data_IF_665899985844
#
_entry.id   IF_665899985844
#
_cell.length_a   1.000
_cell.length_b   1.000
_cell.length_c   1.000
_cell.angle_alpha   90.00
_cell.angle_beta   90.00
_cell.angle_gamma   90.00
#
_symmetry.space_group_name_H-M   'P 1'
#
loop_
_entity.id
_entity.type
_entity.pdbx_description
1 polymer ?
#
# COMPACT_ATOMS: atom_id res chain seq x y z
N UNK A 1 -20.79 18.24 2.55
CA UNK A 1 -19.89 19.37 3.87
C UNK A 1 -18.66 18.36 3.32
N UNK A 2 -17.88 19.25 2.50
CA UNK A 2 -16.59 18.74 1.85
C UNK A 2 -15.62 18.67 3.41
N UNK A 3 -14.77 17.79 3.93
CA UNK A 3 -13.99 17.91 4.71
C UNK A 3 -12.41 17.85 4.02
N UNK A 4 -11.76 19.19 4.50
CA UNK A 4 -10.30 18.89 3.36
C UNK A 4 -9.51 19.88 4.10
N UNK A 5 -8.66 19.75 4.39
CA UNK A 5 -7.05 19.83 5.19
C UNK A 5 -5.62 19.53 4.44
N UNK A 6 -4.50 19.78 5.82
CA UNK A 6 -3.63 19.34 4.86
C UNK A 6 -3.50 17.92 6.58
N UNK A 7 -2.03 17.58 5.65
CA UNK A 7 -1.59 16.10 6.51
C UNK A 7 -0.80 16.51 7.63
N UNK A 8 -0.01 17.83 7.72
CA UNK A 8 0.16 17.81 8.79
C UNK A 8 -0.31 18.99 10.01
N UNK A 9 -1.40 19.27 9.77
CA UNK A 9 -2.26 19.32 10.90
C UNK A 9 -3.59 18.20 10.99
N UNK A 10 -3.61 17.13 10.21
CA UNK A 10 -4.00 15.92 10.53
C UNK A 10 -3.78 14.81 9.77
N UNK A 11 -3.22 13.85 10.44
CA UNK A 11 -2.39 13.09 9.86
C UNK A 11 -3.04 12.04 9.65
N UNK A 12 -2.71 11.38 8.49
CA UNK A 12 -4.02 9.87 7.55
C UNK A 12 -4.18 8.95 8.63
N UNK A 13 -3.54 8.52 9.77
CA UNK A 13 -4.09 7.49 10.91
C UNK A 13 -5.24 8.72 11.64
N UNK A 14 -5.09 9.72 12.16
CA UNK A 14 -6.29 10.64 12.76
C UNK A 14 -7.45 10.81 11.47
N UNK A 15 -7.10 10.58 10.30
CA UNK A 15 -8.31 11.04 8.63
C UNK A 15 -9.06 9.42 9.08
N UNK A 16 -8.08 8.77 8.92
CA UNK A 16 -8.80 7.13 8.86
C UNK A 16 -9.78 6.44 10.14
N UNK A 17 -9.21 7.32 11.19
CA UNK A 17 -9.75 7.01 12.20
C UNK A 17 -11.47 7.71 12.23
N UNK A 18 -11.36 9.27 11.83
CA UNK A 18 -12.58 9.39 11.87
C UNK A 18 -13.48 9.29 10.83
N UNK A 19 -13.18 8.60 9.43
CA UNK A 19 -13.81 7.99 9.00
C UNK A 19 -14.38 7.08 9.22
N UNK A 20 -13.95 5.77 10.03
CA UNK A 20 -14.16 4.55 10.16
C UNK A 20 -15.04 5.05 11.33
N UNK A 21 -14.50 5.82 12.64
CA UNK A 21 -15.81 5.75 14.33
C UNK A 21 -17.04 6.43 13.32
N UNK A 22 -17.11 7.49 12.40
CA UNK A 22 -18.05 8.17 12.02
C UNK A 22 -18.98 7.36 11.02
N UNK A 23 -18.32 6.38 10.23
CA UNK A 23 -18.99 5.58 9.27
C UNK A 23 -19.44 6.02 8.14
N UNK A 24 -18.21 6.77 7.43
CA UNK A 24 -18.71 7.57 6.56
C UNK A 24 -18.33 6.82 5.51
N UNK A 25 -19.30 7.43 4.77
CA UNK A 25 -19.49 6.74 2.85
C UNK A 25 -19.09 7.84 2.00
N UNK A 26 -18.23 7.29 0.95
CA UNK A 26 -17.62 8.66 0.11
C UNK A 26 -16.10 8.25 -0.48
N UNK A 27 -15.30 9.14 -0.92
CA UNK A 27 -14.29 9.19 -1.45
C UNK A 27 -12.93 10.37 -0.57
N UNK A 28 -12.09 9.83 -0.49
CA UNK A 28 -11.48 10.68 0.18
C UNK A 28 -9.45 10.81 -0.84
N UNK A 29 -9.68 11.72 -1.83
CA UNK A 29 -8.57 12.28 -2.44
C UNK A 29 -7.59 13.05 -1.35
N UNK A 30 -5.91 11.99 -1.20
CA UNK A 30 -5.26 13.16 -1.20
C UNK A 30 -3.74 12.84 -2.04
N UNK A 31 -3.31 14.56 -2.21
CA UNK A 31 -2.54 15.08 -2.98
C UNK A 31 -0.78 15.35 -2.17
N UNK A 32 -0.11 14.30 -2.67
CA UNK A 32 1.23 14.50 -1.62
C UNK A 32 2.05 15.24 -3.22
N UNK A 33 3.25 15.71 -2.76
CA UNK A 33 4.17 16.30 -3.89
C UNK A 33 4.19 15.88 -5.43
N UNK A 34 4.69 14.84 -5.32
CA UNK A 34 4.28 14.01 -6.14
C UNK A 34 3.34 13.33 -7.01
N UNK A 35 2.49 12.85 -6.47
CA UNK A 35 1.66 11.91 -6.47
C UNK A 35 0.18 12.16 -5.67
N UNK A 36 -0.99 11.50 -6.33
CA UNK A 36 -2.51 11.23 -5.32
C UNK A 36 -2.68 10.15 -5.04
N UNK A 37 -3.46 9.87 -3.83
CA UNK A 37 -4.34 8.54 -3.58
C UNK A 37 -5.49 9.17 -3.60
N UNK A 38 -6.17 8.17 -3.95
CA UNK A 38 -7.89 7.91 -4.03
C UNK A 38 -8.21 7.07 -3.69
N UNK A 39 -9.10 7.20 -2.51
CA UNK A 39 -9.77 6.19 -1.73
C UNK A 39 -10.77 6.11 -1.35
N UNK A 40 -11.66 5.31 -1.26
CA UNK A 40 -13.32 5.06 -1.15
C UNK A 40 -13.75 4.36 -0.57
N UNK A 41 -14.64 4.86 0.68
CA UNK A 41 -15.45 4.29 2.15
C UNK A 41 -16.87 3.79 1.94
N UNK A 42 -17.10 2.97 2.20
CA UNK A 42 -18.72 2.93 2.52
C UNK A 42 -18.77 2.52 3.80
N UNK A 43 -19.54 2.84 4.60
CA UNK A 43 -19.96 2.87 6.29
C UNK A 43 -18.35 2.69 7.10
N UNK A 44 -17.63 3.41 7.13
CA UNK A 44 -16.32 3.12 7.83
C UNK A 44 -15.39 2.77 7.27
N UNK A 45 -15.24 1.37 5.93
CA UNK A 45 -14.81 0.25 5.73
C UNK A 45 -14.07 1.07 4.16
N UNK A 46 -13.46 0.56 3.97
CA UNK A 46 -12.44 0.94 2.54
C UNK A 46 -12.75 0.12 1.63
N UNK A 47 -13.40 0.27 0.70
CA UNK A 47 -14.11 -0.43 -0.41
C UNK A 47 -13.24 -0.31 -1.95
N UNK A 48 -11.98 0.71 -1.98
CA UNK A 48 -11.75 0.64 -3.14
C UNK A 48 -10.25 1.90 -3.26
N UNK A 49 -9.01 1.26 -3.33
CA UNK A 49 -8.19 2.20 -3.27
C UNK A 49 -7.02 2.46 -4.69
N UNK A 50 -6.59 3.41 -5.11
CA UNK A 50 -6.01 3.46 -6.75
C UNK A 50 -4.58 4.74 -6.04
N UNK A 51 -3.68 4.18 -6.46
CA UNK A 51 -2.31 5.31 -7.13
C UNK A 51 -2.48 6.12 -7.98
N UNK A 52 -3.09 7.26 -8.08
CA UNK A 52 -2.76 8.30 -9.38
C UNK A 52 -2.00 8.02 -10.15
N UNK A 53 -0.89 7.44 -10.04
CA UNK A 53 0.15 7.82 -11.30
C UNK A 53 0.63 6.22 -11.73
N UNK A 54 -0.28 4.79 -11.04
CA UNK A 54 -0.01 3.82 -11.27
C UNK A 54 -1.20 3.48 -12.41
N UNK A 55 -0.85 2.40 -13.24
CA UNK A 55 -2.10 1.55 -14.10
C UNK A 55 -3.02 0.25 -13.03
N UNK A 56 -3.88 1.11 -12.41
CA UNK A 56 -4.91 0.21 -11.61
C UNK A 56 -5.97 -0.68 -12.17
N UNK A 57 -5.40 -1.00 -13.27
CA UNK A 57 -6.24 -2.15 -13.95
C UNK A 57 -6.10 -3.49 -13.05
N UNK A 58 -7.55 -4.59 -12.59
CA UNK A 58 -7.44 -5.77 -12.71
C UNK A 58 -6.16 -6.70 -13.16
N UNK A 59 -5.65 -6.33 -14.36
CA UNK A 59 -4.50 -7.28 -15.01
C UNK A 59 -3.29 -6.72 -14.43
N UNK A 60 -2.68 -5.63 -14.05
CA UNK A 60 -1.59 -4.86 -13.20
C UNK A 60 -1.62 -5.62 -12.27
N UNK A 61 -3.22 -5.54 -11.56
CA UNK A 61 -2.70 -5.80 -10.08
C UNK A 61 -2.50 -7.40 -9.55
N UNK A 62 -2.77 -8.06 -10.80
CA UNK A 62 -2.85 -9.29 -10.78
C UNK A 62 -1.36 -10.01 -11.03
N UNK A 63 -1.05 -9.22 -11.83
CA UNK A 63 0.10 -9.41 -12.34
C UNK A 63 1.18 -9.24 -10.81
N UNK A 64 1.11 -7.81 -10.17
CA UNK A 64 1.69 -7.49 -9.13
C UNK A 64 2.08 -8.44 -7.90
N UNK A 65 0.45 -9.10 -7.92
CA UNK A 65 0.14 -10.29 -7.11
C UNK A 65 0.93 -11.39 -7.14
N UNK A 66 1.12 -11.63 -8.89
CA UNK A 66 2.16 -12.96 -9.17
C UNK A 66 0.70 -13.83 -9.39
N UNK A 67 -0.43 -13.20 -9.69
CA UNK A 67 -0.82 -13.97 -10.03
C UNK A 67 -1.25 -14.42 -11.93
N UNK A 68 -0.52 -13.15 -12.82
CA UNK A 68 -0.42 -13.56 -13.50
C UNK A 68 0.95 -13.14 -14.36
N UNK A 69 1.68 -14.11 -15.43
CA UNK A 69 3.09 -14.07 -15.77
C UNK A 69 3.14 -12.69 -16.55
N UNK A 70 4.36 -12.27 -17.16
CA UNK A 70 4.49 -10.85 -18.03
C UNK A 70 3.67 -11.41 -18.93
N UNK A 71 4.17 -12.43 -19.87
CA UNK A 71 3.62 -12.88 -20.71
C UNK A 71 1.79 -12.74 -20.83
N UNK A 72 1.27 -13.41 -19.86
CA UNK A 72 -0.25 -13.19 -20.13
C UNK A 72 -0.71 -11.62 -19.51
N UNK A 73 -0.13 -10.97 -18.50
CA UNK A 73 -0.78 -9.54 -18.45
C UNK A 73 -0.39 -8.96 -19.95
N UNK A 74 0.78 -9.04 -20.47
CA UNK A 74 0.82 -8.37 -22.10
C UNK A 74 -0.53 -8.73 -22.62
N UNK A 75 -0.72 -10.23 -22.78
CA UNK A 75 -1.90 -10.63 -23.62
C UNK A 75 -3.03 -10.34 -23.32
N UNK A 76 -3.86 -9.86 -21.98
CA UNK A 76 -4.49 -9.48 -21.12
C UNK A 76 -4.91 -8.06 -21.79
N UNK A 77 -3.54 -6.88 -21.22
CA UNK A 77 -3.72 -5.92 -21.46
C UNK A 77 -4.21 -5.59 -23.01
N UNK A 78 -3.46 -6.05 -24.27
CA UNK A 78 -4.15 -5.92 -25.55
C UNK A 78 -5.49 -6.42 -25.85
N UNK A 79 -6.00 -7.33 -25.28
CA UNK A 79 -6.99 -7.92 -25.41
C UNK A 79 -8.46 -6.95 -24.49
N UNK A 80 -7.91 -6.69 -23.31
CA UNK A 80 -8.99 -5.48 -22.04
C UNK A 80 -8.58 -4.56 -22.52
N UNK A 81 -8.38 -3.86 -23.63
CA UNK A 81 -7.86 -2.55 -23.51
C UNK A 81 -9.72 -1.59 -23.82
N UNK A 82 -10.98 -2.51 -23.73
CA UNK A 82 -12.04 -2.08 -23.94
C UNK A 82 -13.04 -2.52 -22.86
N UNK A 83 -12.84 -3.85 -22.16
CA UNK A 83 -13.82 -4.70 -21.33
C UNK A 83 -12.95 -4.08 -19.92
N UNK A 84 -14.19 -4.25 -18.58
CA UNK A 84 -14.05 -3.58 -17.17
C UNK A 84 -13.21 -4.55 -16.35
N UNK A 85 -12.84 -4.17 -15.39
CA UNK A 85 -12.19 -4.91 -14.58
C UNK A 85 -12.92 -6.54 -14.24
N UNK A 86 -14.38 -5.82 -14.07
CA UNK A 86 -15.16 -6.75 -13.81
C UNK A 86 -15.67 -7.99 -14.67
N UNK A 87 -15.36 -7.42 -15.84
CA UNK A 87 -15.58 -8.44 -17.22
C UNK A 87 -14.39 -9.34 -16.87
N UNK A 88 -13.34 -8.80 -17.03
CA UNK A 88 -12.33 -9.71 -17.15
C UNK A 88 -12.16 -10.42 -15.46
N UNK A 89 -12.32 -10.08 -14.44
CA UNK A 89 -12.30 -10.69 -13.95
C UNK A 89 -13.90 -12.13 -14.03
N UNK A 90 -14.82 -11.82 -14.02
CA UNK A 90 -15.83 -12.93 -14.65
C UNK A 90 -15.35 -14.08 -15.60
N UNK A 91 -14.66 -13.30 -16.83
CA UNK A 91 -13.91 -14.27 -17.60
C UNK A 91 -12.72 -15.17 -17.26
N UNK A 92 -11.93 -14.91 -16.54
CA UNK A 92 -10.80 -15.28 -15.63
C UNK A 92 -11.33 -16.64 -14.67
N UNK A 93 -12.55 -16.21 -13.88
CA UNK A 93 -12.97 -17.33 -13.19
C UNK A 93 -13.86 -18.49 -14.01
N UNK A 94 -14.41 -18.06 -15.46
CA UNK A 94 -15.07 -18.91 -16.24
C UNK A 94 -14.00 -19.65 -16.74
N UNK A 95 -13.00 -19.24 -17.62
CA UNK A 95 -12.07 -19.94 -17.73
C UNK A 95 -11.37 -20.95 -16.56
N UNK A 96 -11.45 -20.98 -15.56
CA UNK A 96 -11.15 -21.38 -14.69
C UNK A 96 -9.76 -21.29 -14.17
N UNK A 97 -9.15 -20.15 -14.49
CA UNK A 97 -8.20 -19.53 -14.58
C UNK A 97 -7.83 -18.69 -13.09
N UNK A 98 -8.37 -18.43 -12.60
CA UNK A 98 -8.41 -17.83 -11.08
C UNK A 98 -9.67 -17.64 -10.69
N UNK A 99 -9.86 -18.45 -9.01
CA UNK A 99 -10.98 -18.04 -8.27
C UNK A 99 -11.43 -16.43 -7.97
N UNK A 100 -12.52 -16.60 -7.55
CA UNK A 100 -13.00 -15.10 -6.71
C UNK A 100 -11.97 -14.88 -5.78
N UNK A 101 -11.78 -16.29 -5.52
CA UNK A 101 -10.90 -15.18 -3.70
C UNK A 101 -10.22 -15.27 -4.63
N UNK A 102 -8.80 -15.86 -5.19
CA UNK A 102 -7.78 -15.07 -5.78
C UNK A 102 -7.93 -13.82 -6.23
N UNK A 103 -8.29 -13.46 -7.20
CA UNK A 103 -8.61 -12.04 -7.37
C UNK A 103 -9.65 -11.03 -6.06
N UNK A 104 -10.08 -11.42 -5.30
CA UNK A 104 -10.59 -10.71 -4.04
C UNK A 104 -9.43 -10.46 -3.08
N UNK A 105 -8.45 -11.41 -2.95
CA UNK A 105 -7.29 -11.49 -2.17
C UNK A 105 -6.21 -10.46 -2.70
N UNK A 106 -5.89 -10.43 -4.08
CA UNK A 106 -5.18 -9.41 -4.86
C UNK A 106 -5.39 -8.75 -4.64
N UNK A 107 -6.75 -7.97 -4.68
CA UNK A 107 -6.98 -6.08 -4.69
C UNK A 107 -6.82 -6.27 -3.43
N UNK A 108 -7.23 -7.55 -2.50
CA UNK A 108 -7.67 -6.51 -0.94
C UNK A 108 -5.79 -6.23 -0.76
N UNK A 109 -5.00 -7.31 -0.59
CA UNK A 109 -3.42 -6.94 -0.43
C UNK A 109 -2.82 -5.61 -1.31
N UNK A 110 -3.27 -5.25 -2.25
CA UNK A 110 -2.67 -3.89 -2.81
C UNK A 110 -3.13 -2.93 -3.01
N UNK A 111 -4.85 -2.96 -2.17
CA UNK A 111 -5.52 -1.72 -1.62
C UNK A 111 -4.63 -1.54 0.00
N UNK A 112 -4.05 -2.52 0.56
CA UNK A 112 -3.60 -2.40 1.92
C UNK A 112 -2.01 -1.93 1.25
N UNK A 113 -2.02 -2.26 0.41
CA UNK A 113 -0.79 -1.36 0.02
C UNK A 113 -0.24 0.11 -0.17
N UNK A 114 -1.48 0.56 -0.80
CA UNK A 114 -1.39 1.65 -1.07
C UNK A 114 -1.99 2.17 0.47
N UNK A 115 -2.83 2.17 1.28
CA UNK A 115 -3.16 2.99 2.96
C UNK A 115 -1.65 2.96 3.38
N UNK A 116 -0.91 1.74 3.14
CA UNK A 116 0.74 1.80 4.22
C UNK A 116 1.23 2.60 3.49
N UNK A 117 1.21 3.27 2.51
CA UNK A 117 2.42 4.07 1.88
C UNK A 117 1.92 5.15 1.82
N UNK A 118 0.66 5.59 1.83
CA UNK A 118 0.22 6.86 1.82
C UNK A 118 0.81 7.16 3.63
N UNK A 119 0.47 5.89 5.02
CA UNK A 119 1.14 6.35 6.13
C UNK A 119 2.45 6.83 6.04
N UNK A 120 3.64 7.35 5.07
CA UNK A 120 4.83 7.28 4.96
C UNK A 120 4.15 9.11 4.56
N UNK A 121 3.74 9.63 4.41
CA UNK A 121 3.60 10.56 3.81
C UNK A 121 3.09 11.89 5.14
N UNK A 122 4.27 12.78 5.62
CA UNK A 122 4.01 13.67 6.48
C UNK A 122 3.48 14.88 5.71
N UNK A 123 3.27 15.60 4.70
CA UNK A 123 2.61 16.56 3.78
C UNK A 123 1.61 16.13 3.17
N UNK A 124 0.99 16.90 2.32
CA UNK A 124 -0.13 17.08 1.78
C UNK A 124 -1.48 17.31 2.07
N UNK A 125 -2.22 17.74 0.46
CA UNK A 125 -3.52 18.38 0.76
C UNK A 125 -4.83 17.08 0.60
N UNK A 126 -5.45 16.97 1.67
CA UNK A 126 -6.76 16.46 1.80
C UNK A 126 -8.12 16.52 1.51
N UNK A 127 -8.81 15.66 0.46
CA UNK A 127 -10.51 16.21 0.50
C UNK A 127 -11.29 14.89 0.70
N UNK A 128 -12.40 14.81 1.45
CA UNK A 128 -13.10 14.06 1.32
C UNK A 128 -14.53 14.45 0.90
N UNK A 129 -15.13 13.94 0.22
CA UNK A 129 -16.56 13.89 -0.54
C UNK A 129 -17.07 13.09 -0.13
N UNK A 130 -18.46 13.61 0.71
CA UNK A 130 -19.45 12.31 1.29
C UNK A 130 -20.49 11.63 -0.42
N UNK A 131 -21.03 10.55 -0.35
CA UNK A 131 -21.13 9.58 -0.65
C UNK A 131 -21.09 9.62 -2.65
N UNK A 132 -20.13 9.84 -2.70
CA UNK A 132 -18.68 9.68 -3.56
C UNK A 132 -18.64 7.61 -3.78
N UNK A 133 -18.95 7.12 -4.55
CA UNK A 133 -18.94 5.82 -4.95
C UNK A 133 -17.89 5.49 -6.12
N UNK A 134 -17.11 4.23 -5.85
CA UNK A 134 -15.82 4.09 -6.86
C UNK A 134 -16.77 3.69 -8.35
N UNK A 135 -15.95 4.05 -9.23
CA UNK A 135 -16.35 3.82 -11.19
C UNK A 135 -17.31 2.49 -10.98
N UNK A 136 -18.23 2.02 -11.87
CA UNK A 136 -19.31 1.48 -11.21
C UNK A 136 -18.42 -0.43 -12.30
N UNK A 137 -17.23 -0.16 -12.62
CA UNK A 137 -16.40 -1.01 -13.77
C UNK A 137 -15.76 -1.45 -12.70
N UNK A 138 -15.11 -0.97 -11.72
CA UNK A 138 -14.16 -1.65 -11.00
C UNK A 138 -14.79 -2.54 -9.83
N UNK A 139 -13.97 -3.73 -9.31
CA UNK A 139 -13.98 -4.49 -8.23
C UNK A 139 -13.76 -3.71 -7.02
N UNK A 140 -14.82 -4.07 -6.26
CA UNK A 140 -15.01 -3.08 -4.96
C UNK A 140 -14.62 -4.77 -4.09
N UNK A 141 -13.91 -4.25 -3.02
CA UNK A 141 -13.59 -5.21 -1.56
C UNK A 141 -14.09 -4.62 -0.59
N UNK A 142 -14.07 -5.20 0.60
CA UNK A 142 -14.45 -4.79 2.05
C UNK A 142 -13.07 -4.92 2.94
N UNK A 143 -12.16 -3.96 3.30
CA UNK A 143 -11.40 -3.87 4.31
C UNK A 143 -11.32 -3.46 5.21
N UNK A 144 -11.40 -3.77 6.72
CA UNK A 144 -11.73 -3.25 8.17
C UNK A 144 -10.20 -1.97 8.38
N UNK A 145 -10.63 -0.78 8.67
CA UNK A 145 -9.67 0.20 8.88
C UNK A 145 -8.99 0.16 9.84
N UNK A 146 -10.11 -0.75 11.04
CA UNK A 146 -8.67 -0.93 12.82
C UNK A 146 -7.55 -1.78 12.30
N UNK A 147 -7.64 -2.66 11.95
CA UNK A 147 -6.25 -3.29 11.61
C UNK A 147 -5.40 -2.37 10.90
N UNK A 148 -5.51 -1.67 10.12
CA UNK A 148 -4.95 -1.23 9.11
C UNK A 148 -4.13 -0.08 10.05
N UNK A 149 -4.88 0.53 11.09
CA UNK A 149 -4.76 1.74 11.56
C UNK A 149 -3.26 1.63 12.46
N UNK A 150 -3.77 0.05 13.44
CA UNK A 150 -2.95 -0.36 14.47
C UNK A 150 -1.40 -0.37 13.79
N UNK A 151 -2.03 -1.57 12.43
CA UNK A 151 -0.59 -1.69 11.90
C UNK A 151 0.35 -0.56 11.30
N UNK A 152 -0.13 0.89 10.56
CA UNK A 152 0.48 1.75 10.60
C UNK A 152 1.09 2.54 11.87
N UNK A 153 0.03 2.44 12.79
CA UNK A 153 0.51 3.17 13.82
C UNK A 153 1.85 2.52 14.77
N UNK A 154 1.72 1.28 14.82
CA UNK A 154 3.09 0.65 14.97
C UNK A 154 3.76 0.65 14.36
N UNK A 155 3.97 0.63 12.78
CA UNK A 155 5.38 1.12 12.19
C UNK A 155 5.73 2.34 12.22
N UNK A 156 4.81 3.66 12.41
CA UNK A 156 5.67 4.90 12.35
C UNK A 156 5.82 4.81 14.19
N UNK A 157 5.40 4.05 15.35
CA UNK A 157 6.24 3.92 16.67
C UNK A 157 7.74 3.51 15.97
N UNK A 158 7.83 2.27 15.45
CA UNK A 158 8.87 1.80 15.22
C UNK A 158 9.94 2.32 14.31
N UNK A 159 9.51 3.11 13.30
CA UNK A 159 10.81 4.37 12.53
C UNK A 159 10.38 5.70 13.71
N UNK A 160 9.90 5.57 14.57
CA UNK A 160 10.35 6.90 15.31
C UNK A 160 11.42 6.21 16.59
N UNK A 161 11.58 4.99 16.74
CA UNK A 161 12.47 4.38 17.34
C UNK A 161 13.54 4.35 16.76
N UNK A 162 13.36 4.07 15.40
CA UNK A 162 14.36 3.84 14.48
C UNK A 162 15.18 5.14 14.23
N UNK A 163 14.32 6.49 14.10
CA UNK A 163 15.06 7.40 13.70
C UNK A 163 15.98 7.76 15.06
N UNK A 164 16.59 7.47 16.16
CA UNK A 164 16.93 7.69 17.43
C UNK A 164 18.60 6.95 17.45
N UNK A 165 18.55 5.50 16.35
CA UNK A 165 19.44 5.06 16.06
C UNK A 165 20.03 5.55 15.05
N UNK A 166 19.54 5.65 13.90
CA UNK A 166 19.60 5.83 12.50
C UNK A 166 19.37 7.67 12.15
N UNK A 167 19.73 8.36 12.22
CA UNK A 167 19.58 9.93 12.47
C UNK A 167 19.32 10.09 10.58
N UNK A 168 19.84 9.43 9.45
CA UNK A 168 19.86 9.78 8.65
C UNK A 168 19.97 8.28 7.70
N UNK A 169 19.16 8.25 6.22
CA UNK A 169 19.39 7.28 5.75
C UNK A 169 20.67 7.55 4.60
N UNK A 170 20.98 8.68 4.43
CA UNK A 170 22.60 8.92 3.84
C UNK A 170 23.63 8.31 4.49
N UNK A 171 23.57 8.10 5.92
CA UNK A 171 24.47 6.93 6.47
C UNK A 171 24.61 5.78 5.59
N UNK A 172 26.29 5.46 5.68
CA UNK A 172 26.51 4.46 5.27
C UNK A 172 26.97 3.37 6.45
N UNK A 173 26.44 2.22 6.20
CA UNK A 173 26.62 1.29 8.01
C UNK A 173 28.20 0.37 7.44
N UNK A 174 28.54 0.51 8.69
CA UNK A 174 30.32 -0.31 8.62
C UNK A 174 30.16 -1.10 9.76
N UNK A 175 30.88 -2.18 9.63
CA UNK A 175 31.00 -3.24 10.93
C UNK A 175 32.02 -2.85 11.80
N UNK A 176 31.24 -3.09 13.22
CA UNK A 176 32.67 -2.67 14.15
C UNK A 176 32.95 -3.51 14.14
N UNK A 177 34.64 -4.04 13.82
CA UNK A 177 35.42 -4.71 14.39
C UNK A 177 36.17 -4.35 16.05
N UNK A 178 34.76 -4.95 16.95
CA UNK A 178 35.51 -4.99 18.66
C UNK A 178 35.77 -6.46 18.38
N UNK A 179 37.44 -6.48 19.27
CA UNK A 179 38.00 -7.45 19.82
C UNK A 179 37.21 -8.05 20.88
N UNK A 180 36.70 -9.53 20.69
CA UNK A 180 35.90 -10.14 21.56
C UNK A 180 34.10 -10.33 21.24
N UNK A 181 33.77 -9.79 20.43
CA UNK A 181 32.17 -9.96 19.83
C UNK A 181 32.56 -11.74 19.12
N UNK A 182 32.22 -12.83 19.58
CA UNK A 182 32.16 -14.06 18.88
C UNK A 182 30.60 -14.06 18.33
N UNK A 183 31.03 -13.54 17.06
CA UNK A 183 29.95 -13.91 15.83
C UNK A 183 29.36 -15.20 15.83
N UNK A 184 29.43 -16.69 16.29
CA UNK A 184 29.17 -17.94 16.35
C UNK A 184 27.85 -17.85 16.78
N UNK A 185 27.38 -17.37 17.50
CA UNK A 185 26.07 -17.33 17.91
C UNK A 185 25.02 -16.12 17.65
N UNK A 186 25.16 -15.65 16.35
CA UNK A 186 24.45 -14.76 15.90
C UNK A 186 23.71 -15.60 14.87
N UNK A 187 22.21 -16.09 15.14
CA UNK A 187 21.29 -16.88 14.12
C UNK A 187 20.48 -15.40 13.82
N UNK A 188 20.81 -15.25 12.14
CA UNK A 188 20.35 -14.37 11.62
C UNK A 188 19.35 -15.08 10.59
N UNK A 189 18.35 -14.67 10.09
CA UNK A 189 16.70 -15.17 9.35
C UNK A 189 18.12 -14.70 7.76
N UNK A 190 17.09 -15.31 6.31
CA UNK A 190 17.69 -15.43 5.44
C UNK A 190 17.48 -13.77 4.74
N UNK A 191 16.79 -13.05 5.35
CA UNK A 191 16.25 -12.22 4.68
C UNK A 191 17.13 -11.32 5.65
N UNK A 192 17.58 -11.16 7.47
CA UNK A 192 18.50 -10.45 7.68
C UNK A 192 19.67 -10.64 7.12
N UNK A 193 20.26 -11.93 6.86
CA UNK A 193 21.38 -12.03 5.68
C UNK A 193 21.76 -11.08 4.43
N UNK A 194 20.29 -11.38 4.24
CA UNK A 194 20.53 -10.46 2.86
C UNK A 194 20.77 -9.41 3.08
N UNK A 195 20.34 -8.61 3.98
CA UNK A 195 20.45 -6.94 4.31
C UNK A 195 21.72 -7.10 5.09
N UNK A 196 22.48 -7.60 5.65
CA UNK A 196 23.81 -7.84 6.25
C UNK A 196 24.40 -7.98 5.05
N UNK A 197 24.99 -8.67 3.83
CA UNK A 197 25.51 -8.67 2.59
C UNK A 197 25.24 -7.60 1.88
N UNK A 198 24.64 -6.29 2.03
CA UNK A 198 24.30 -5.41 1.01
C UNK A 198 25.29 -4.34 2.39
N UNK A 199 25.88 -4.40 3.71
CA UNK A 199 26.53 -3.61 4.01
C UNK A 199 28.07 -3.53 3.87
N UNK A 200 27.88 -2.10 3.19
CA UNK A 200 29.25 -1.27 2.64
C UNK A 200 29.77 -0.47 3.00
N UNK A 201 30.42 -0.04 3.36
CA UNK A 201 30.89 1.80 3.26
C UNK A 201 30.63 2.78 2.49
N UNK A 202 30.29 2.11 1.36
CA UNK A 202 30.41 3.26 -0.22
C UNK A 202 28.97 2.92 -0.08
N UNK A 203 27.64 2.46 0.37
CA UNK A 203 26.67 2.06 0.14
C UNK A 203 26.09 2.89 1.53
N UNK A 204 24.95 3.82 0.75
CA UNK A 204 23.53 4.47 1.72
C UNK A 204 22.40 3.09 2.52
N UNK A 205 21.89 3.67 3.71
CA UNK A 205 20.07 2.67 3.61
C UNK A 205 19.41 3.32 2.70
N UNK A 206 19.78 4.15 1.49
CA UNK A 206 18.66 4.16 0.03
C UNK A 206 18.63 3.18 -0.40
#
# INVERSE_FOLDING_TARGET
MALKGNLRDFTVTQLLNLINLAHKTGSLVVEGPDEAVLLYFREGKLTFAQNGQEDNSLATILHKSKKLNATQHQIIKQWAGNISDKELGLLLINASYLTQQDILSSLQMYFIGVINHLFTWADGFFSFENDIMPPPDKITVRVSLENLIMEGTRRLREWEHLQDEIPSLDMALKFIDRPGLNLRNVNLSVEEWKVVSYINPKNTMH
#
